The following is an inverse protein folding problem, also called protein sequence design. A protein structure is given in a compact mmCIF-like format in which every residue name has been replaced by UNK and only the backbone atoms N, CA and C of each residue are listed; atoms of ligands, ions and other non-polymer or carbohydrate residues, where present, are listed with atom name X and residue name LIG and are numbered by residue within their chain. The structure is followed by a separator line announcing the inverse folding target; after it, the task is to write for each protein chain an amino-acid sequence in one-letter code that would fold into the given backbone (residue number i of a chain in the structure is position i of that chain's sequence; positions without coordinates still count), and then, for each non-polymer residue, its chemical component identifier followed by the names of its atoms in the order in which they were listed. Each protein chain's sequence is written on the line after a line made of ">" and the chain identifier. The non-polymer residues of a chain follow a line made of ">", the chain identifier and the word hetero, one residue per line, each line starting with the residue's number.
data_IF_045512299769
#
_entry.id   IF_045512299769
#
_cell.length_a   1.000
_cell.length_b   1.000
_cell.length_c   1.000
_cell.angle_alpha   90.00
_cell.angle_beta   90.00
_cell.angle_gamma   90.00
#
_symmetry.space_group_name_H-M   'P 1'
#
loop_
_entity.id
_entity.type
_entity.pdbx_description
1 polymer ?
#
# COMPACT_ATOMS: atom_id res chain seq x y z
N UNK A 1 -8.42 -27.61 -7.63
CA UNK A 1 -7.32 -27.98 -7.15
C UNK A 1 -7.36 -27.53 -5.41
N UNK A 2 -7.00 -28.50 -4.08
CA UNK A 2 -7.53 -28.15 -2.98
C UNK A 2 -6.05 -27.02 -2.88
N UNK A 3 -6.32 -25.76 -2.02
CA UNK A 3 -5.37 -25.06 -1.56
C UNK A 3 -5.23 -25.84 0.18
N UNK A 4 -3.83 -25.11 0.70
CA UNK A 4 -3.33 -25.19 1.56
C UNK A 4 -3.58 -23.82 2.37
N UNK A 5 -4.12 -23.06 1.99
CA UNK A 5 -4.60 -21.73 2.67
C UNK A 5 -5.86 -21.43 2.20
N UNK A 6 -6.28 -20.70 2.90
CA UNK A 6 -8.01 -20.46 2.43
C UNK A 6 -8.45 -19.03 1.47
N UNK A 7 -6.83 -18.21 1.87
CA UNK A 7 -6.77 -16.92 1.24
C UNK A 7 -5.52 -16.22 1.38
N UNK A 8 -5.04 -15.76 0.24
CA UNK A 8 -4.09 -14.82 0.16
C UNK A 8 -4.25 -12.91 0.81
N UNK A 9 -3.62 -12.34 1.27
CA UNK A 9 -3.54 -10.96 1.52
C UNK A 9 -2.45 -10.33 1.18
N UNK A 10 -2.51 -9.65 1.00
CA UNK A 10 -1.31 -8.33 0.16
C UNK A 10 -0.96 -6.85 0.46
N UNK A 11 -0.28 -6.94 0.59
CA UNK A 11 0.13 -5.33 0.48
C UNK A 11 0.65 -4.76 -1.12
N UNK A 12 0.20 -3.42 -1.20
CA UNK A 12 0.14 -2.52 -2.51
C UNK A 12 2.02 -2.44 -2.67
N UNK A 13 2.57 -1.58 -2.40
CA UNK A 13 3.62 -1.03 -2.62
C UNK A 13 4.67 -1.82 -2.51
N UNK A 14 5.85 -1.98 -3.42
CA UNK A 14 6.64 -2.81 -3.17
C UNK A 14 6.12 -4.21 -2.96
N UNK A 15 5.22 -4.89 -3.14
CA UNK A 15 4.65 -5.91 -3.29
C UNK A 15 3.80 -6.39 -4.94
N UNK A 16 2.47 -5.54 -4.88
CA UNK A 16 1.57 -5.56 -6.04
C UNK A 16 2.21 -4.74 -7.43
N UNK A 17 2.32 -3.73 -6.93
CA UNK A 17 3.20 -2.51 -7.80
C UNK A 17 4.76 -2.15 -7.36
N UNK A 18 5.53 -2.05 -8.12
CA UNK A 18 6.63 -1.35 -7.80
C UNK A 18 7.15 -0.86 -7.04
N UNK A 19 7.92 0.30 -6.39
CA UNK A 19 8.14 1.11 -5.42
C UNK A 19 8.28 2.45 -6.32
N UNK A 20 7.50 3.19 -5.84
CA UNK A 20 8.02 4.20 -6.56
C UNK A 20 9.09 5.24 -6.44
N UNK A 21 9.51 5.73 -7.01
CA UNK A 21 10.84 6.66 -6.96
C UNK A 21 10.91 7.56 -5.71
N UNK A 22 11.90 7.73 -5.05
CA UNK A 22 12.48 8.85 -3.94
C UNK A 22 12.72 10.09 -4.66
N UNK A 23 12.97 10.06 -6.04
CA UNK A 23 13.46 11.00 -6.58
C UNK A 23 12.60 11.63 -7.36
N UNK A 24 11.50 11.02 -8.10
CA UNK A 24 10.11 11.90 -8.66
C UNK A 24 9.42 12.20 -7.24
N UNK A 25 9.32 11.58 -6.18
CA UNK A 25 8.29 11.79 -4.81
C UNK A 25 8.95 13.40 -4.52
N UNK A 26 10.06 13.57 -4.62
CA UNK A 26 10.38 14.87 -3.90
C UNK A 26 10.26 15.86 -4.61
N UNK A 27 10.31 15.54 -6.15
CA UNK A 27 10.12 16.55 -7.02
C UNK A 27 8.84 16.74 -7.23
N UNK A 28 7.70 16.33 -7.20
CA UNK A 28 6.32 16.19 -6.66
C UNK A 28 5.95 17.52 -5.86
N UNK A 29 6.74 16.80 -4.48
CA UNK A 29 6.47 17.78 -3.12
C UNK A 29 7.01 19.31 -3.62
N UNK A 30 8.56 19.49 -4.52
CA UNK A 30 8.92 20.92 -4.97
C UNK A 30 7.61 21.71 -5.35
N UNK A 31 7.09 20.50 -6.79
CA UNK A 31 5.95 21.69 -7.75
C UNK A 31 4.53 21.97 -6.41
N UNK A 32 4.50 21.02 -5.76
CA UNK A 32 3.10 20.91 -4.49
C UNK A 32 3.59 22.38 -3.64
N UNK A 33 4.94 22.63 -3.25
CA UNK A 33 5.20 23.97 -3.00
C UNK A 33 4.99 25.02 -3.36
N UNK A 34 5.93 25.08 -4.94
CA UNK A 34 5.90 26.11 -5.49
C UNK A 34 4.40 26.82 -6.13
N UNK A 35 3.50 25.96 -6.11
CA UNK A 35 2.11 25.91 -6.35
C UNK A 35 1.24 26.85 -5.42
N UNK A 36 1.74 26.31 -4.10
CA UNK A 36 1.00 27.17 -3.10
C UNK A 36 1.46 28.51 -2.54
N UNK A 37 3.11 28.22 -2.80
CA UNK A 37 3.77 29.43 -2.75
C UNK A 37 4.29 29.55 -1.53
N UNK A 38 4.88 28.11 -1.17
CA UNK A 38 5.91 27.68 0.32
C UNK A 38 6.80 27.84 0.12
N UNK A 39 7.44 27.70 0.77
CA UNK A 39 9.38 27.30 1.23
C UNK A 39 9.10 25.56 0.58
N UNK A 40 9.91 25.18 -0.24
CA UNK A 40 9.84 23.90 -0.85
C UNK A 40 10.42 22.82 0.73
N UNK A 41 11.23 23.10 0.80
CA UNK A 41 11.90 22.39 2.03
C UNK A 41 10.95 22.40 3.43
N UNK A 42 10.24 23.24 3.46
CA UNK A 42 9.37 23.17 5.38
C UNK A 42 8.38 22.87 4.92
N UNK A 43 7.78 22.71 3.52
CA UNK A 43 6.69 22.34 3.15
C UNK A 43 7.02 20.60 2.77
N UNK A 44 8.28 20.42 2.12
CA UNK A 44 8.21 18.84 2.30
C UNK A 44 8.10 18.03 3.54
N UNK A 45 9.23 18.64 4.13
CA UNK A 45 9.43 18.15 5.79
C UNK A 45 7.80 18.12 6.14
N UNK A 46 6.88 18.98 6.22
CA UNK A 46 5.62 18.72 6.94
C UNK A 46 4.93 17.85 6.18
N UNK A 47 5.35 17.85 5.30
CA UNK A 47 4.24 16.60 4.03
C UNK A 47 4.77 14.77 5.10
N UNK A 48 6.19 15.07 4.87
CA UNK A 48 6.45 13.73 5.45
C UNK A 48 5.79 13.31 7.27
N UNK A 49 6.19 14.31 7.83
CA UNK A 49 5.55 14.77 9.21
C UNK A 49 4.08 14.32 9.41
N UNK A 50 3.65 14.53 8.54
CA UNK A 50 1.82 14.69 8.40
C UNK A 50 1.10 13.58 7.31
N UNK A 51 2.37 12.39 7.58
CA UNK A 51 2.07 10.98 6.63
C UNK A 51 0.97 9.93 7.56
N UNK A 52 1.29 10.00 8.87
CA UNK A 52 0.59 9.54 9.96
C UNK A 52 -0.82 9.46 9.88
N UNK A 53 -1.46 10.68 9.75
CA UNK A 53 -2.22 11.47 9.75
C UNK A 53 -3.36 11.37 8.41
N UNK A 54 -2.01 11.21 7.44
CA UNK A 54 -2.65 10.78 6.09
C UNK A 54 -3.89 9.54 5.94
N UNK A 55 -2.52 8.37 6.29
CA UNK A 55 -3.17 7.08 6.45
C UNK A 55 -3.77 6.55 7.14
N UNK A 56 -3.99 7.42 8.79
CA UNK A 56 -5.23 7.12 9.37
C UNK A 56 -6.13 7.93 9.06
N UNK A 57 -6.59 8.40 8.03
CA UNK A 57 -6.93 8.57 7.57
C UNK A 57 -7.76 10.31 8.84
N UNK A 58 -7.21 10.69 9.39
CA UNK A 58 -7.17 12.05 10.28
C UNK A 58 -7.69 13.36 8.63
N UNK A 59 -6.89 12.94 8.00
CA UNK A 59 -6.60 13.97 6.61
C UNK A 59 -7.89 13.54 5.82
N UNK A 60 -9.17 13.39 5.64
CA UNK A 60 -10.11 12.50 4.71
C UNK A 60 -10.06 12.83 3.61
N UNK A 61 -9.14 14.16 2.89
CA UNK A 61 -8.68 14.39 1.50
C UNK A 61 -7.50 14.93 1.78
N UNK A 62 -6.47 15.33 0.59
CA UNK A 62 -5.64 15.77 0.64
C UNK A 62 -5.46 17.22 0.55
N UNK A 63 -6.62 17.91 -0.37
CA UNK A 63 -6.41 19.09 0.12
C UNK A 63 -6.74 19.90 1.37
N UNK A 64 -7.43 18.89 2.59
CA UNK A 64 -7.08 19.21 3.89
C UNK A 64 -5.85 18.76 4.22
N UNK A 65 -5.29 18.76 4.15
CA UNK A 65 -3.22 18.32 4.62
C UNK A 65 -2.59 19.31 3.66
N UNK A 66 -3.07 19.47 2.58
CA UNK A 66 -2.06 20.62 2.38
C UNK A 66 -2.41 21.97 2.88
N UNK A 67 -4.00 22.40 3.12
CA UNK A 67 -4.26 23.58 3.61
C UNK A 67 -3.68 23.79 5.31
N UNK A 68 -3.45 22.46 6.07
CA UNK A 68 -3.19 21.96 6.96
C UNK A 68 -1.71 22.79 7.21
N UNK A 69 -0.87 22.18 6.04
CA UNK A 69 0.55 22.32 5.93
C UNK A 69 0.79 23.98 5.63
N UNK A 70 -0.19 24.64 4.82
CA UNK A 70 0.08 26.08 4.61
C UNK A 70 -0.32 27.26 6.12
N UNK A 71 -1.43 26.48 6.42
CA UNK A 71 -1.48 27.16 7.96
C UNK A 71 -0.54 26.58 8.84
N UNK A 72 0.51 25.50 8.82
CA UNK A 72 0.89 25.72 9.21
C UNK A 72 2.71 26.65 9.16
N UNK A 73 2.52 27.22 8.26
CA UNK A 73 4.23 27.86 7.33
C UNK A 73 3.29 28.91 7.53
N UNK A 74 2.43 29.34 8.70
CA UNK A 74 1.81 30.93 8.22
C UNK A 74 1.15 32.06 6.99
N UNK A 75 0.79 30.83 6.24
CA UNK A 75 0.34 30.85 5.00
C UNK A 75 -1.23 30.96 4.92
N UNK A 76 -1.84 31.65 4.34
CA UNK A 76 -3.48 31.59 3.87
C UNK A 76 -3.95 30.77 2.70
N UNK A 77 -4.38 29.38 2.88
CA UNK A 77 -4.42 28.68 1.93
C UNK A 77 -5.22 28.93 1.15
N UNK A 78 -4.88 29.60 -0.22
CA UNK A 78 -5.53 29.30 -1.16
C UNK A 78 -6.70 28.80 -2.01
N UNK A 79 -7.94 28.25 -2.19
CA UNK A 79 -8.45 26.95 -2.45
C UNK A 79 -7.99 26.61 -4.13
N UNK A 80 -7.88 27.72 -5.26
CA UNK A 80 -7.35 27.34 -6.41
C UNK A 80 -6.28 26.61 -6.20
N UNK A 81 -5.28 27.69 -5.88
CA UNK A 81 -3.96 26.72 -5.23
C UNK A 81 -3.59 25.43 -5.09
N UNK A 82 -4.48 24.92 -3.91
CA UNK A 82 -4.24 23.63 -3.21
C UNK A 82 -4.97 22.70 -4.25
N UNK A 83 -6.54 23.42 -4.74
CA UNK A 83 -6.85 22.16 -5.79
C UNK A 83 -5.59 21.64 -6.82
N UNK A 84 -4.99 23.07 -7.36
CA UNK A 84 -4.05 22.48 -8.11
C UNK A 84 -2.76 21.84 -8.12
N UNK A 85 -2.45 22.13 -6.45
CA UNK A 85 -1.06 21.38 -5.68
C UNK A 85 -1.88 19.91 -5.61
N UNK A 86 -2.68 19.36 -5.41
CA UNK A 86 -3.37 18.35 -5.62
C UNK A 86 -3.49 17.68 -6.71
N UNK A 87 -3.78 18.46 -7.99
CA UNK A 87 -3.77 17.71 -9.13
C UNK A 87 -2.62 17.27 -9.58
N UNK A 88 -1.45 18.18 -9.04
CA UNK A 88 0.09 17.55 -9.84
C UNK A 88 0.19 15.77 -9.43
N UNK A 89 -0.38 15.52 -8.67
CA UNK A 89 -0.38 14.40 -7.23
C UNK A 89 -0.95 12.67 -8.84
N UNK A 90 -1.98 13.57 -9.41
CA UNK A 90 -2.94 12.65 -10.07
C UNK A 90 -2.10 11.62 -10.86
N UNK A 91 -0.93 12.42 -11.97
CA UNK A 91 -0.38 11.55 -12.31
C UNK A 91 0.20 10.90 -11.90
N UNK A 92 1.13 11.25 -10.79
CA UNK A 92 2.17 10.59 -10.27
C UNK A 92 1.76 8.69 -9.44
N UNK A 93 0.36 9.20 -8.82
CA UNK A 93 -0.47 8.26 -8.05
C UNK A 93 -0.78 7.39 -9.33
N UNK A 94 -1.44 7.58 -10.58
CA UNK A 94 -1.72 6.65 -11.80
C UNK A 94 -0.32 5.89 -12.12
N UNK A 95 0.50 6.36 -11.99
CA UNK A 95 2.42 5.70 -12.77
C UNK A 95 2.42 4.92 -11.24
N UNK A 96 2.35 5.05 -10.11
CA UNK A 96 3.09 4.30 -8.92
C UNK A 96 1.77 3.42 -8.67
N UNK A 97 0.46 3.14 -9.30
CA UNK A 97 -0.08 1.64 -9.32
C UNK A 97 -0.40 0.92 -10.70
N UNK A 98 0.96 1.41 -10.77
CA UNK A 98 1.14 0.38 -12.26
C UNK A 98 1.38 -1.64 -11.87
N UNK A 99 0.50 -2.56 -12.20
CA UNK A 99 0.76 -3.62 -11.77
C UNK A 99 2.61 -4.25 -12.24
N UNK A 100 2.62 -5.18 -11.15
CA UNK A 100 3.99 -5.78 -11.78
C UNK A 100 3.83 -7.04 -12.83
N UNK A 101 4.83 -7.79 -13.51
CA UNK A 101 4.18 -8.12 -14.87
C UNK A 101 3.68 -9.20 -14.52
N UNK A 102 4.43 -10.13 -13.52
CA UNK A 102 3.49 -11.15 -13.21
C UNK A 102 1.84 -11.13 -11.82
N UNK A 103 1.54 -9.56 -11.62
CA UNK A 103 0.63 -9.85 -10.53
C UNK A 103 -0.39 -10.30 -11.49
N UNK A 104 -1.07 -9.71 -12.12
CA UNK A 104 -2.73 -9.72 -13.13
C UNK A 104 -2.77 -11.16 -12.74
N UNK A 105 -1.83 -12.13 -14.08
CA UNK A 105 -1.42 -13.66 -13.64
C UNK A 105 -1.76 -14.02 -12.71
N UNK A 106 -0.83 -13.80 -11.43
CA UNK A 106 -0.59 -14.53 -9.93
C UNK A 106 -2.36 -14.82 -9.66
N UNK A 107 -2.63 -13.46 -9.45
CA UNK A 107 -4.32 -13.25 -8.69
C UNK A 107 -5.19 -13.90 -9.86
N UNK A 108 -4.90 -13.63 -11.10
CA UNK A 108 -5.90 -14.68 -11.51
C UNK A 108 -5.85 -15.91 -11.04
N UNK A 109 -4.95 -16.92 -11.29
CA UNK A 109 -4.57 -18.04 -10.91
C UNK A 109 -4.83 -18.66 -9.65
N UNK A 110 -4.45 -17.60 -8.36
CA UNK A 110 -5.10 -17.72 -6.77
C UNK A 110 -6.71 -17.71 -6.86
N UNK A 111 -7.61 -16.62 -7.52
CA UNK A 111 -8.77 -17.27 -7.82
C UNK A 111 -9.70 -18.29 -8.54
N UNK A 112 -8.96 -18.62 -9.42
CA UNK A 112 -9.34 -19.91 -9.92
C UNK A 112 -8.92 -21.10 -9.37
N UNK A 113 -7.80 -21.12 -8.44
CA UNK A 113 -7.61 -22.53 -7.49
C UNK A 113 -8.54 -22.04 -6.22
N UNK A 114 -9.39 -21.48 -6.69
CA UNK A 114 -10.59 -20.88 -5.40
C UNK A 114 -10.36 -20.55 -3.86
N UNK A 115 -8.66 -19.66 -4.06
CA UNK A 115 -8.03 -18.54 -3.05
C UNK A 115 -9.27 -17.47 -2.51
N UNK A 116 -9.16 -17.26 -1.53
CA UNK A 116 -10.01 -15.69 -1.47
C UNK A 116 -8.72 -14.52 -1.82
N UNK A 117 -8.77 -13.17 -1.89
CA UNK A 117 -8.00 -12.57 -1.99
C UNK A 117 -8.52 -10.52 -0.60
N UNK A 118 -7.42 -10.58 -0.42
CA UNK A 118 -7.71 -9.29 0.22
C UNK A 118 -6.35 -8.41 0.13
N UNK A 119 -6.43 -6.93 -0.27
CA UNK A 119 -5.24 -5.81 0.06
C UNK A 119 -5.34 -4.92 1.19
N UNK A 120 -4.38 -5.12 1.68
CA UNK A 120 -4.27 -4.03 2.86
C UNK A 120 -2.93 -3.02 2.70
N UNK A 121 -3.32 -2.13 2.39
CA UNK A 121 -2.62 -1.04 2.17
C UNK A 121 -2.49 0.41 2.88
N UNK A 122 -1.15 0.59 3.23
CA UNK A 122 -1.13 1.91 4.22
C UNK A 122 -0.69 3.42 3.09
N UNK A 123 -1.97 3.81 3.08
CA UNK A 123 -1.44 4.81 2.18
C UNK A 123 -2.96 5.92 2.12
N UNK A 124 -3.09 7.11 1.35
CA UNK A 124 -3.84 8.20 1.47
C UNK A 124 -4.69 8.08 0.72
N UNK A 125 -5.47 9.29 0.56
CA UNK A 125 -7.65 8.74 0.00
C UNK A 125 -7.73 8.92 -1.62
N UNK A 126 -6.18 9.30 -2.26
CA UNK A 126 -6.04 9.62 -3.80
C UNK A 126 -5.77 7.79 -3.74
N UNK A 127 -5.19 6.89 -3.30
CA UNK A 127 -5.20 5.55 -3.79
C UNK A 127 -6.20 4.62 -3.83
N UNK A 128 -7.29 4.80 -2.50
CA UNK A 128 -8.26 4.26 -2.60
C UNK A 128 -9.46 4.53 -3.81
N UNK A 129 -9.36 5.94 -4.06
CA UNK A 129 -10.57 7.14 -4.90
C UNK A 129 -9.86 6.15 -6.31
N UNK A 130 -8.32 5.98 -6.87
CA UNK A 130 -8.24 5.24 -7.82
C UNK A 130 -7.75 3.98 -8.41
N UNK A 131 -8.46 3.27 -7.04
CA UNK A 131 -8.51 1.67 -6.90
C UNK A 131 -9.30 1.13 -7.84
N UNK A 132 -10.06 1.46 -8.20
CA UNK A 132 -11.22 0.92 -8.77
C UNK A 132 -11.31 0.78 -10.78
N UNK A 133 -9.68 1.88 -10.51
CA UNK A 133 -9.78 1.75 -11.96
C UNK A 133 -8.54 1.30 -12.26
N UNK A 134 -7.99 0.43 -11.06
CA UNK A 134 -6.73 -0.46 -11.57
C UNK A 134 -6.21 -1.90 -12.46
N UNK A 135 -5.78 -2.62 -12.74
CA UNK A 135 -6.02 -3.65 -13.76
C UNK A 135 -6.08 -4.75 -12.87
N UNK A 136 -6.24 -4.58 -11.43
CA UNK A 136 -5.86 -5.51 -10.15
C UNK A 136 -6.81 -5.74 -9.57
N UNK A 137 -8.14 -4.71 -9.35
CA UNK A 137 -8.98 -4.48 -8.56
C UNK A 137 -9.86 -5.21 -8.48
N UNK A 138 -9.96 -5.82 -10.19
CA UNK A 138 -11.54 -7.53 -9.76
C UNK A 138 -10.92 -8.12 -9.32
N UNK A 139 -9.83 -8.75 -9.41
CA UNK A 139 -9.37 -9.59 -8.47
C UNK A 139 -8.79 -9.78 -6.90
N UNK A 140 -9.29 -8.46 -5.99
CA UNK A 140 -8.73 -8.67 -5.02
C UNK A 140 -10.76 -8.28 -4.34
N UNK A 141 -10.91 -9.33 -3.67
CA UNK A 141 -12.33 -9.62 -3.17
C UNK A 141 -12.72 -8.48 -1.91
N UNK A 142 -11.35 -8.13 -1.30
CA UNK A 142 -11.29 -7.52 -0.28
C UNK A 142 -10.38 -6.58 0.02
N UNK A 143 -10.22 -5.34 -0.46
CA UNK A 143 -9.47 -3.81 -0.71
C UNK A 143 -9.67 -3.05 0.46
N UNK A 144 -8.86 -3.51 1.41
CA UNK A 144 -8.55 -1.86 2.93
C UNK A 144 -7.52 -1.19 2.76
N UNK A 145 -7.92 -0.25 2.81
CA UNK A 145 -7.09 1.16 2.59
C UNK A 145 -7.22 1.78 4.21
N UNK A 146 -5.64 1.94 4.82
CA UNK A 146 -5.92 2.55 6.39
C UNK A 146 -6.21 3.74 6.22
N UNK A 147 -6.13 4.95 5.68
CA UNK A 147 -6.98 5.96 5.64
C UNK A 147 -8.23 5.97 5.56
N UNK A 148 -9.16 4.83 5.21
CA UNK A 148 -10.45 4.93 5.08
C UNK A 148 -10.89 3.75 6.47
N UNK A 149 -9.94 2.82 7.05
CA UNK A 149 -10.19 1.79 7.90
C UNK A 149 -10.16 3.32 9.23
N UNK A 150 -9.17 3.55 9.41
CA UNK A 150 -8.89 4.63 10.34
C UNK A 150 -7.57 3.70 11.42
N UNK A 151 -7.25 2.69 10.89
CA UNK A 151 -6.34 2.01 11.36
C UNK A 151 -5.13 1.35 9.77
N UNK A 152 -3.61 1.24 10.81
CA UNK A 152 -2.65 1.09 9.70
C UNK A 152 -1.98 0.15 10.06
N UNK A 153 -0.78 -0.49 9.29
CA UNK A 153 -0.16 -1.52 9.81
C UNK A 153 1.16 -0.92 10.75
N UNK A 154 1.28 -1.95 11.70
CA UNK A 154 1.84 -3.58 12.07
C UNK A 154 0.29 -3.10 12.89
N UNK A 155 -0.60 -2.54 13.28
CA UNK A 155 -2.01 -2.87 14.30
C UNK A 155 -2.46 -4.20 13.57
N UNK A 156 -2.76 -5.04 14.71
CA UNK A 156 -3.56 -5.80 14.57
C UNK A 156 -4.95 -5.88 14.09
N UNK A 157 -5.82 -4.93 14.48
CA UNK A 157 -7.45 -4.77 13.58
C UNK A 157 -7.22 -4.98 12.42
N UNK A 158 -6.58 -4.34 11.42
CA UNK A 158 -6.06 -4.32 10.23
C UNK A 158 -5.84 -5.26 9.53
N UNK A 159 -5.47 -6.05 9.82
CA UNK A 159 -5.56 -7.69 9.53
C UNK A 159 -6.71 -8.49 10.20
N UNK A 160 -7.18 -8.57 11.45
CA UNK A 160 -8.29 -8.88 11.49
C UNK A 160 -9.44 -8.05 10.96
N UNK A 161 -9.23 -7.26 10.31
CA UNK A 161 -10.41 -6.61 9.49
C UNK A 161 -10.50 -6.97 8.18
N UNK A 162 -9.56 -7.51 7.42
CA UNK A 162 -9.87 -8.43 6.43
C UNK A 162 -9.99 -10.02 6.38
N UNK A 163 -9.40 -10.22 7.34
CA UNK A 163 -9.98 -12.15 7.72
C UNK A 163 -11.75 -12.11 7.94
N UNK A 164 -12.04 -10.67 8.73
CA UNK A 164 -13.14 -10.73 8.96
C UNK A 164 -14.39 -10.71 7.93
N UNK A 165 -13.68 -9.56 7.00
CA UNK A 165 -14.25 -9.55 5.91
C UNK A 165 -14.36 -10.76 4.51
N UNK A 166 -13.67 -11.29 4.81
CA UNK A 166 -12.96 -12.33 3.80
C UNK A 166 -13.99 -13.48 4.33
N UNK A 167 -14.39 -13.78 5.50
CA UNK A 167 -14.53 -14.94 6.43
C UNK A 167 -13.89 -16.10 6.81
N UNK A 168 -12.47 -15.66 7.06
CA UNK A 168 -11.60 -16.64 7.25
C UNK A 168 -10.78 -16.75 8.55
N UNK A 169 -10.27 -17.31 9.22
CA UNK A 169 -9.18 -17.33 10.16
C UNK A 169 -7.95 -17.28 9.95
N UNK A 170 -7.00 -16.33 10.85
CA UNK A 170 -5.71 -16.03 10.32
C UNK A 170 -4.91 -16.65 10.21
N UNK A 171 -4.74 -17.87 10.21
CA UNK A 171 -3.89 -19.36 10.26
C UNK A 171 -3.95 -19.68 9.47
N UNK A 172 -5.61 -19.38 8.70
CA UNK A 172 -5.91 -19.59 7.02
C UNK A 172 -4.92 -19.15 5.98
N UNK A 173 -4.32 -18.18 6.49
CA UNK A 173 -3.96 -16.81 5.62
C UNK A 173 -2.60 -16.93 5.60
N UNK A 174 -2.48 -16.77 4.21
CA UNK A 174 -0.84 -16.20 3.72
C UNK A 174 -0.93 -14.52 3.91
N UNK A 175 -0.06 -13.68 4.26
CA UNK A 175 0.02 -12.34 4.15
C UNK A 175 1.54 -11.93 3.10
N UNK A 176 0.88 -11.38 2.10
CA UNK A 176 2.48 -11.22 1.61
C UNK A 176 2.84 -9.53 1.14
N UNK A 177 4.00 -9.28 1.26
CA UNK A 177 4.60 -7.87 1.93
C UNK A 177 5.92 -7.97 1.38
N UNK A 178 6.43 -6.87 1.22
CA UNK A 178 7.46 -6.26 1.11
C UNK A 178 8.04 -6.37 2.13
N UNK A 179 7.91 -6.22 3.66
CA UNK A 179 8.67 -5.41 4.73
C UNK A 179 8.56 -4.02 5.29
N UNK A 180 7.64 -3.37 4.84
CA UNK A 180 7.62 -1.78 4.78
C UNK A 180 6.59 -1.89 6.35
N UNK A 181 6.37 -0.96 6.85
CA UNK A 181 5.33 -0.38 8.35
C UNK A 181 5.48 -2.23 9.37
N UNK A 182 6.70 -2.46 9.02
CA UNK A 182 6.30 -3.86 9.98
C UNK A 182 5.71 -4.40 9.76
N UNK A 183 5.10 -4.63 9.06
CA UNK A 183 3.66 -5.74 8.44
C UNK A 183 3.72 -7.25 8.53
N UNK A 184 5.25 -7.58 7.79
CA UNK A 184 5.03 -8.97 8.68
C UNK A 184 4.96 -9.42 9.71
N UNK A 185 5.90 -8.94 10.35
CA UNK A 185 5.30 -8.91 12.28
C UNK A 185 4.37 -9.13 12.50
N UNK A 186 3.34 -7.99 12.29
CA UNK A 186 2.33 -7.78 11.71
C UNK A 186 1.33 -8.34 11.98
N UNK A 187 1.28 -9.37 11.15
CA UNK A 187 0.94 -10.54 10.71
C UNK A 187 0.80 -11.68 10.91
N UNK A 188 2.11 -11.85 11.43
CA UNK A 188 2.64 -13.09 12.39
C UNK A 188 1.97 -13.22 13.58
N UNK A 189 1.65 -11.77 14.51
CA UNK A 189 1.26 -11.86 15.78
C UNK A 189 0.04 -11.92 15.41
N UNK A 190 -0.76 -11.86 14.49
CA UNK A 190 -2.24 -12.65 14.46
C UNK A 190 -2.55 -13.65 14.07
N UNK A 191 -1.37 -14.16 13.42
CA UNK A 191 -1.26 -15.98 13.31
C UNK A 191 -1.60 -16.36 11.93
N UNK A 192 -1.06 -15.61 11.01
CA UNK A 192 -1.18 -15.29 9.71
C UNK A 192 -0.03 -16.12 9.16
N UNK A 193 0.52 -16.75 7.92
CA UNK A 193 1.32 -17.11 7.75
C UNK A 193 2.35 -15.76 6.63
N UNK A 194 3.52 -15.35 7.18
CA UNK A 194 4.34 -14.22 6.25
C UNK A 194 4.71 -14.46 5.35
N UNK A 195 5.05 -13.88 4.63
CA UNK A 195 5.63 -14.15 3.11
C UNK A 195 6.74 -13.22 2.72
N UNK A 196 7.57 -12.58 2.92
CA UNK A 196 8.62 -11.78 2.15
C UNK A 196 9.03 -11.73 0.88
N UNK A 197 8.46 -10.86 0.37
CA UNK A 197 8.54 -10.60 -1.48
C UNK A 197 9.90 -9.49 -1.62
N UNK A 198 10.71 -9.93 -2.42
CA UNK A 198 11.73 -9.39 -2.05
C UNK A 198 13.15 -9.45 -4.02
N UNK A 199 12.49 -8.59 -5.18
CA UNK A 199 12.76 -8.47 -6.05
C UNK A 199 13.94 -7.83 -6.06
N UNK A 200 15.04 -8.87 -6.72
CA UNK A 200 16.61 -8.62 -6.40
C UNK A 200 16.44 -7.12 -7.44
N UNK A 201 15.83 -6.80 -8.52
CA UNK A 201 16.34 -5.85 -9.35
C UNK A 201 15.97 -4.25 -8.94
N UNK A 202 15.26 -4.37 -7.66
CA UNK A 202 14.63 -3.35 -7.39
C UNK A 202 14.89 -2.82 -5.71
N UNK A 203 16.23 -3.12 -5.47
CA UNK A 203 17.24 -3.13 -4.07
C UNK A 203 17.53 -1.57 -4.45
N UNK A 204 17.36 -1.12 -5.29
CA UNK A 204 18.42 0.45 -5.55
C UNK A 204 18.02 1.85 -4.85
N UNK A 205 16.54 2.05 -5.07
CA UNK A 205 16.30 3.35 -4.70
C UNK A 205 14.30 3.22 -4.37
N UNK A 206 14.61 1.47 -3.69
CA UNK A 206 13.00 1.70 -3.12
C UNK A 206 12.73 1.94 -1.82
N UNK A 207 11.82 2.92 -1.49
CA UNK A 207 11.26 3.71 -0.38
C UNK A 207 10.55 3.16 0.34
N UNK A 208 11.18 2.36 1.10
CA UNK A 208 10.75 1.50 2.75
C UNK A 208 10.61 2.43 3.29
N UNK A 209 9.13 3.01 4.29
CA UNK A 209 8.74 2.92 6.06
C UNK A 209 9.27 2.24 6.91
N UNK A 210 9.55 1.98 7.58
CA UNK A 210 9.63 1.27 8.79
C UNK A 210 10.24 -0.09 8.42
N UNK A 211 11.52 -0.51 7.38
CA UNK A 211 11.52 -1.83 6.87
C UNK A 211 12.07 -2.81 8.09
N UNK A 212 11.43 -3.80 7.96
CA UNK A 212 11.70 -5.17 8.66
C UNK A 212 12.98 -6.07 8.05
N UNK A 213 13.62 -6.41 8.77
CA UNK A 213 14.43 -8.07 8.64
C UNK A 213 13.35 -8.78 8.84
N UNK A 214 12.97 -9.57 7.80
CA UNK A 214 12.81 -11.06 7.59
C UNK A 214 13.24 -12.37 7.48
N UNK A 215 12.95 -13.25 8.41
CA UNK A 215 13.84 -14.82 8.42
C UNK A 215 13.17 -15.72 8.38
N UNK A 216 11.55 -15.67 7.60
CA UNK A 216 11.06 -16.34 7.49
C UNK A 216 10.73 -16.56 5.96
N UNK A 217 9.66 -17.10 5.87
CA UNK A 217 9.64 -17.30 4.10
C UNK A 217 9.86 -16.37 3.03
N UNK A 218 10.15 -16.24 2.13
CA UNK A 218 10.74 -15.37 1.15
C UNK A 218 10.17 -15.46 -0.20
N UNK A 219 10.01 -14.61 -1.21
CA UNK A 219 9.69 -14.95 -2.82
C UNK A 219 10.34 -13.78 -3.45
N UNK A 220 10.79 -13.79 -4.83
CA UNK A 220 11.25 -13.08 -5.74
C UNK A 220 9.95 -12.44 -6.44
N UNK A 221 9.21 -13.14 -6.88
CA UNK A 221 8.58 -13.17 -7.59
C UNK A 221 7.05 -13.33 -7.39
N UNK A 222 5.62 -12.56 -7.40
CA UNK A 222 4.63 -13.51 -7.00
C UNK A 222 4.11 -14.52 -7.25
N UNK A 223 4.17 -15.24 -8.69
CA UNK A 223 4.03 -15.90 -8.92
C UNK A 223 4.58 -17.46 -8.13
N UNK A 224 5.61 -17.33 -7.55
CA UNK A 224 6.03 -18.46 -6.85
C UNK A 224 5.21 -18.26 -5.19
N UNK A 225 4.13 -17.71 -5.60
CA UNK A 225 3.51 -18.23 -4.08
C UNK A 225 2.69 -19.27 -4.28
N UNK A 226 2.20 -19.09 -5.82
CA UNK A 226 0.98 -20.31 -6.76
C UNK A 226 1.93 -21.86 -5.79
N UNK A 227 2.91 -21.87 -5.67
CA UNK A 227 3.48 -23.24 -5.15
C UNK A 227 3.33 -23.21 -3.47
N UNK A 228 3.36 -22.36 -2.94
CA UNK A 228 3.44 -21.99 -1.22
C UNK A 228 1.90 -22.40 -1.36
N UNK A 229 1.13 -22.02 -1.89
CA UNK A 229 -0.87 -21.95 -1.23
C UNK A 229 -1.44 -23.62 -1.95
N UNK A 230 -0.79 -23.96 -3.51
CA UNK A 230 -1.12 -25.33 -3.75
C UNK A 230 -0.94 -26.47 -2.78
N UNK A 231 -1.93 -27.26 -2.53
CA UNK A 231 -1.33 -28.55 -1.70
C UNK A 231 -0.60 -29.74 -2.74
N UNK A 232 0.77 -29.78 -2.24
CA UNK A 232 1.29 -30.52 -3.00
C UNK A 232 0.17 -32.16 -3.26
N UNK A 233 0.15 -32.88 -4.29
CA UNK A 233 0.02 -33.48 -4.74
C UNK A 233 0.38 -34.95 -4.05
N UNK A 234 0.40 -35.14 -2.89
CA UNK A 234 1.04 -36.79 -2.73
C UNK A 234 0.09 -37.87 -3.40
#
# INVERSE_FOLDING_TARGET
>A
MSTKYSAVIFDLFGTLVVTFSATEYRALLKEMAATVGAPADDFSRLWLETSDQRWSGSFRTINANVEHICRMLGLAPDPARVQQAVALRWPVVKRSIQPRDDAVATLSRLREAGCRTALISDCSAEVAEYWPCTPFAEFIDVPIFSCTAGVKKPDPRIYRLACHQLGVEPHECVYVGDGGSCELSGAARVGMHPVLIRVPEEAGDAHRVNGEEWSGTRIERLGDLLALVEKSVT
#
